data_IF_927390977562
#
_entry.id   IF_927390977562
#
_cell.length_a   1.000
_cell.length_b   1.000
_cell.length_c   1.000
_cell.angle_alpha   90.00
_cell.angle_beta   90.00
_cell.angle_gamma   90.00
#
_symmetry.space_group_name_H-M   'P 1'
#
loop_
_entity.id
_entity.type
_entity.pdbx_description
1 polymer ?
#
# COMPACT_ATOMS: atom_id res chain seq x y z
N UNK A 1 22.97 9.33 29.23
CA UNK A 1 21.96 8.61 28.92
C UNK A 1 21.66 9.52 27.13
N UNK A 2 21.74 8.37 25.99
CA UNK A 2 21.72 9.37 24.98
C UNK A 2 20.16 10.32 24.64
N UNK A 3 20.32 10.96 23.87
CA UNK A 3 18.91 11.94 23.53
C UNK A 3 18.10 11.31 23.29
N UNK A 4 17.25 11.28 23.18
CA UNK A 4 15.78 10.71 22.85
C UNK A 4 16.17 11.36 21.00
N UNK A 5 15.59 9.79 20.42
CA UNK A 5 15.94 10.16 18.80
C UNK A 5 14.96 11.18 18.46
N UNK A 6 15.55 11.75 16.71
CA UNK A 6 14.74 12.50 16.94
C UNK A 6 13.18 12.33 16.09
N UNK A 7 12.46 12.82 16.15
CA UNK A 7 11.14 12.96 15.40
C UNK A 7 11.18 12.82 13.84
N UNK A 8 11.12 12.00 13.07
CA UNK A 8 11.17 11.84 11.78
C UNK A 8 9.66 12.72 10.96
N UNK A 9 9.62 12.58 10.04
CA UNK A 9 8.67 13.47 9.17
C UNK A 9 8.32 12.12 7.96
N UNK A 10 6.91 11.59 8.42
CA UNK A 10 6.94 10.46 7.85
C UNK A 10 5.71 10.70 6.70
N UNK A 11 6.11 9.49 5.65
CA UNK A 11 4.99 9.30 4.76
C UNK A 11 4.21 7.88 5.08
N UNK A 12 3.28 7.92 5.04
CA UNK A 12 2.67 6.66 5.62
C UNK A 12 2.38 5.59 4.33
N UNK A 13 2.34 4.96 3.83
CA UNK A 13 1.86 3.79 2.92
C UNK A 13 0.85 3.24 2.98
N UNK A 14 -0.97 3.44 2.71
CA UNK A 14 -1.81 2.98 3.39
C UNK A 14 -2.34 1.96 2.01
N UNK A 15 -2.58 0.67 2.52
CA UNK A 15 -3.67 0.14 1.38
C UNK A 15 -5.00 -0.04 2.23
N UNK A 16 -5.41 0.53 2.62
CA UNK A 16 -6.93 0.05 3.27
C UNK A 16 -6.97 -1.18 3.93
N UNK A 17 -6.22 -1.96 4.58
CA UNK A 17 -6.06 -3.11 5.37
C UNK A 17 -5.69 -2.55 6.38
N UNK A 18 -5.72 -3.64 7.90
CA UNK A 18 -5.63 -3.25 9.18
C UNK A 18 -3.89 -3.06 9.28
N UNK A 19 -2.73 -3.79 9.01
CA UNK A 19 -1.76 -4.02 8.63
C UNK A 19 -1.34 -2.52 9.10
N UNK A 20 -1.42 -1.86 7.19
CA UNK A 20 -0.87 -0.50 6.87
C UNK A 20 -1.59 1.04 8.28
N UNK A 21 -2.54 0.46 8.83
CA UNK A 21 -3.32 1.63 9.98
C UNK A 21 -2.66 0.78 10.98
N UNK A 22 -2.54 0.04 11.76
CA UNK A 22 -1.18 -0.52 13.07
C UNK A 22 0.10 0.25 12.59
N UNK A 23 0.74 0.24 11.18
CA UNK A 23 1.86 0.39 10.87
C UNK A 23 2.03 2.24 11.29
N UNK A 24 0.94 2.94 10.86
CA UNK A 24 0.86 4.31 11.06
C UNK A 24 0.59 4.46 12.43
N UNK A 25 -0.19 3.43 13.47
CA UNK A 25 -0.16 3.78 14.94
C UNK A 25 1.02 3.94 15.82
N UNK A 26 2.02 3.11 15.33
CA UNK A 26 3.62 3.15 15.57
C UNK A 26 4.01 4.22 15.54
N UNK A 27 3.52 4.84 13.95
CA UNK A 27 4.52 5.94 13.71
C UNK A 27 4.19 6.87 14.96
N UNK A 28 2.79 7.33 15.15
CA UNK A 28 2.18 8.28 16.38
C UNK A 28 2.51 7.81 17.23
N UNK A 29 2.66 6.58 18.15
CA UNK A 29 3.20 6.08 19.22
C UNK A 29 4.24 6.47 19.46
N UNK A 30 5.26 6.15 18.80
CA UNK A 30 6.83 6.50 18.57
C UNK A 30 7.00 8.15 18.46
N UNK A 31 5.88 9.25 18.64
CA UNK A 31 5.98 10.32 18.71
C UNK A 31 6.77 11.03 17.21
N UNK A 32 6.67 10.86 16.14
CA UNK A 32 6.66 11.10 15.03
C UNK A 32 5.65 11.55 14.20
N UNK A 33 5.53 12.77 13.11
CA UNK A 33 5.19 12.80 12.35
C UNK A 33 4.67 12.67 11.01
N UNK A 34 3.31 12.40 10.83
CA UNK A 34 2.92 11.94 9.76
C UNK A 34 2.73 13.19 8.80
N UNK A 35 3.18 13.36 7.52
CA UNK A 35 2.71 14.51 6.60
C UNK A 35 1.64 14.17 5.67
N UNK A 36 1.38 13.07 5.29
CA UNK A 36 0.59 12.89 4.15
C UNK A 36 0.67 11.34 4.62
N UNK A 37 -0.43 10.66 3.82
CA UNK A 37 -0.75 9.11 3.33
C UNK A 37 -0.50 9.18 1.90
N UNK A 38 0.09 8.03 1.07
CA UNK A 38 0.40 7.82 -0.36
C UNK A 38 -0.35 6.03 -0.01
N UNK A 39 -0.88 5.89 -1.51
CA UNK A 39 -2.05 4.58 -1.49
C UNK A 39 -1.35 4.34 -3.12
N UNK A 40 -0.88 3.67 -3.48
CA UNK A 40 -1.27 2.70 -5.02
C UNK A 40 -2.76 2.14 -5.35
N UNK A 41 -3.12 2.36 -6.66
CA UNK A 41 -4.24 1.51 -6.92
C UNK A 41 -4.02 0.46 -8.30
N UNK A 42 -4.75 -0.24 -8.95
CA UNK A 42 -5.19 -0.87 -9.69
C UNK A 42 -5.71 0.25 -11.05
N UNK A 43 -5.17 -0.05 -12.50
CA UNK A 43 -5.43 1.18 -13.22
C UNK A 43 -6.26 -0.07 -13.65
N UNK A 44 -7.59 0.75 -14.15
CA UNK A 44 -8.66 0.01 -14.76
C UNK A 44 -8.20 -0.39 -16.29
N UNK A 45 -8.36 -1.77 -16.60
CA UNK A 45 -8.29 -2.20 -17.91
C UNK A 45 -9.02 -1.67 -19.11
N UNK A 46 -8.29 -0.52 -19.54
CA UNK A 46 -9.37 0.12 -20.80
C UNK A 46 -7.85 -0.17 -21.84
N UNK A 47 -8.61 -0.33 -22.54
CA UNK A 47 -7.93 -0.27 -24.17
C UNK A 47 -6.65 0.57 -24.53
N UNK A 48 -5.51 -0.35 -24.69
CA UNK A 48 -4.41 0.10 -25.38
C UNK A 48 -4.93 1.40 -26.40
N UNK A 49 -4.90 2.72 -25.64
CA UNK A 49 -5.07 3.90 -26.86
C UNK A 49 -3.83 4.40 -26.95
N UNK A 50 -3.00 4.84 -27.98
CA UNK A 50 -1.60 5.27 -28.07
C UNK A 50 -1.39 6.51 -27.56
N UNK A 51 -0.90 6.45 -26.13
CA UNK A 51 -0.03 8.19 -25.69
C UNK A 51 -0.96 9.02 -26.38
N UNK A 52 -0.95 9.84 -25.37
CA UNK A 52 -1.48 10.97 -25.15
C UNK A 52 -1.20 11.51 -23.75
N UNK A 53 0.48 12.42 -23.65
CA UNK A 53 0.50 12.70 -22.52
C UNK A 53 -0.05 14.19 -22.05
N UNK A 54 -0.39 13.48 -20.97
CA UNK A 54 -1.33 14.49 -20.11
C UNK A 54 -1.41 13.64 -18.40
N UNK A 55 0.02 14.14 -17.58
CA UNK A 55 0.22 13.63 -16.04
C UNK A 55 -0.86 14.21 -15.37
N UNK A 56 -2.18 13.63 -14.99
CA UNK A 56 -3.65 13.54 -14.09
C UNK A 56 -3.13 13.20 -12.36
N UNK A 57 -2.63 13.59 -11.43
CA UNK A 57 -2.43 13.54 -10.35
C UNK A 57 -3.41 14.11 -9.55
N UNK A 58 -4.55 13.26 -9.44
CA UNK A 58 -5.71 13.90 -8.90
C UNK A 58 -5.65 14.56 -7.17
N UNK A 59 -5.26 15.63 -7.27
CA UNK A 59 -5.18 16.53 -5.89
C UNK A 59 -6.27 17.19 -5.64
N UNK A 60 -7.34 16.37 -4.58
CA UNK A 60 -8.88 16.76 -4.98
C UNK A 60 -9.00 17.79 -3.46
N UNK A 61 -9.23 19.35 -3.94
CA UNK A 61 -9.46 20.23 -3.15
C UNK A 61 -10.76 20.51 -3.23
N UNK A 62 -12.15 20.72 -2.40
CA UNK A 62 -13.60 20.98 -2.68
C UNK A 62 -13.75 22.33 -2.53
N UNK A 63 -14.07 22.98 -3.68
CA UNK A 63 -15.29 24.42 -3.36
C UNK A 63 -16.07 23.98 -4.47
N UNK A 64 -17.93 24.27 -4.28
CA UNK A 64 -18.51 23.95 -4.70
C UNK A 64 -18.85 25.28 -5.31
N UNK A 65 -19.01 24.93 -6.86
CA UNK A 65 -20.57 26.15 -7.52
C UNK A 65 -21.11 25.09 -8.46
N UNK A 66 -22.46 25.39 -7.84
CA UNK A 66 -23.66 24.62 -8.43
C UNK A 66 -23.75 25.08 -10.29
N UNK A 67 -23.70 24.32 -11.12
CA UNK A 67 -24.42 24.46 -12.54
C UNK A 67 -25.01 23.38 -12.96
N UNK A 68 -26.56 23.50 -12.97
CA UNK A 68 -27.34 22.70 -13.72
C UNK A 68 -27.23 22.48 -14.71
N UNK A 69 -27.54 21.57 -15.86
CA UNK A 69 -27.77 21.44 -16.99
C UNK A 69 -27.91 19.55 -17.25
N UNK A 70 -29.53 20.10 -17.66
CA UNK A 70 -30.11 18.93 -18.01
C UNK A 70 -29.78 18.26 -19.62
N UNK A 71 -29.84 17.04 -19.72
CA UNK A 71 -30.47 15.73 -20.35
C UNK A 71 -30.58 14.70 -19.75
N UNK A 72 -30.95 14.10 -20.17
CA UNK A 72 -31.21 12.32 -19.87
C UNK A 72 -30.51 11.71 -21.02
N UNK A 73 -30.42 10.58 -20.56
CA UNK A 73 -30.09 9.08 -20.63
C UNK A 73 -29.73 8.35 -19.72
N UNK A 74 -30.94 7.07 -19.56
CA UNK A 74 -30.28 6.29 -18.41
C UNK A 74 -29.41 5.28 -19.13
N UNK A 75 -28.31 4.96 -19.15
CA UNK A 75 -27.39 3.97 -19.06
C UNK A 75 -26.99 3.60 -17.62
N UNK A 76 -27.62 2.21 -17.32
CA UNK A 76 -27.25 1.92 -15.89
C UNK A 76 -25.61 1.27 -16.16
N UNK A 77 -24.74 1.80 -16.10
CA UNK A 77 -23.16 1.67 -15.63
C UNK A 77 -23.05 0.90 -14.16
N UNK A 78 -23.24 -0.02 -14.24
CA UNK A 78 -22.85 -0.79 -13.37
C UNK A 78 -21.19 -0.78 -13.26
N UNK A 79 -20.83 -0.18 -12.40
CA UNK A 79 -19.32 0.00 -11.98
C UNK A 79 -18.48 -1.28 -11.64
N UNK A 80 -18.17 -2.15 -12.86
CA UNK A 80 -17.10 -2.76 -12.76
C UNK A 80 -15.72 -2.31 -12.64
N UNK A 81 -15.27 -1.57 -11.43
CA UNK A 81 -14.23 -1.03 -11.16
C UNK A 81 -13.45 -1.44 -9.44
N UNK A 82 -14.24 -2.68 -9.01
CA UNK A 82 -13.68 -3.42 -7.93
C UNK A 82 -12.94 -4.77 -8.28
N UNK A 83 -12.75 -5.18 -9.39
CA UNK A 83 -11.66 -6.37 -9.58
C UNK A 83 -10.50 -5.93 -9.09
N UNK A 84 -9.98 -6.85 -8.34
CA UNK A 84 -8.54 -7.36 -7.74
C UNK A 84 -7.43 -7.12 -9.32
N UNK A 85 -6.71 -6.20 -9.34
CA UNK A 85 -5.41 -6.91 -10.36
C UNK A 85 -5.14 -8.10 -10.03
N UNK A 86 -5.05 -9.84 -10.35
CA UNK A 86 -4.85 -10.26 -10.35
C UNK A 86 -3.22 -11.01 -10.51
N UNK A 87 -2.30 -9.84 -10.71
CA UNK A 87 -1.10 -9.84 -10.99
C UNK A 87 -0.17 -9.20 -10.58
N UNK A 88 -1.11 -8.32 -9.37
CA UNK A 88 0.16 -7.68 -8.17
C UNK A 88 -0.18 -8.32 -6.89
N UNK A 89 1.43 -8.77 -6.73
CA UNK A 89 1.75 -9.45 -5.52
C UNK A 89 2.76 -8.51 -4.56
N UNK A 90 2.82 -7.32 -5.12
CA UNK A 90 3.20 -6.06 -3.99
C UNK A 90 2.32 -5.40 -3.21
N UNK A 91 1.23 -4.92 -3.87
CA UNK A 91 0.26 -4.39 -3.05
C UNK A 91 -1.08 -4.76 -3.26
N UNK A 92 -2.09 -4.16 -2.29
CA UNK A 92 -3.47 -4.72 -1.65
C UNK A 92 -4.46 -3.93 -2.55
N UNK A 93 -5.13 -4.35 -3.40
CA UNK A 93 -6.31 -3.72 -4.29
C UNK A 93 -7.01 -4.04 -3.96
N UNK A 94 -7.58 -4.93 -2.44
CA UNK A 94 -8.86 -5.34 -2.02
C UNK A 94 -9.00 -3.68 -0.80
N UNK A 95 -10.56 -3.05 -1.05
CA UNK A 95 -10.86 -1.87 0.01
C UNK A 95 -10.19 -0.81 -0.67
N UNK A 96 -8.93 -0.53 -1.54
CA UNK A 96 -8.79 0.77 -2.12
C UNK A 96 -9.66 1.98 -2.17
N UNK A 97 -10.83 2.15 -2.36
CA UNK A 97 -11.92 2.32 -2.20
C UNK A 97 -12.34 3.77 -1.06
N UNK A 98 -11.85 2.40 0.22
CA UNK A 98 -12.02 3.10 1.17
C UNK A 98 -10.92 4.15 1.74
N UNK A 99 -9.78 4.29 1.23
CA UNK A 99 -8.80 5.08 0.94
C UNK A 99 -8.75 6.43 1.21
N UNK A 100 -10.06 7.21 0.54
CA UNK A 100 -10.11 8.49 0.48
C UNK A 100 -11.39 9.00 1.83
N UNK A 101 -11.81 7.80 2.41
CA UNK A 101 -12.35 8.46 3.48
C UNK A 101 -11.52 7.98 5.11
N UNK A 102 -10.56 7.12 4.64
CA UNK A 102 -9.77 6.66 5.90
C UNK A 102 -8.37 8.05 5.78
N UNK A 103 -8.33 8.88 4.77
CA UNK A 103 -6.89 9.99 4.88
C UNK A 103 -8.19 11.47 5.17
N UNK A 104 -9.31 11.31 4.91
CA UNK A 104 -10.41 12.17 5.30
C UNK A 104 -10.57 12.29 6.74
N UNK A 105 -10.84 10.63 7.53
CA UNK A 105 -10.63 10.39 9.12
C UNK A 105 -9.86 10.97 10.24
N UNK A 106 -8.45 10.58 9.30
CA UNK A 106 -7.07 11.28 9.96
C UNK A 106 -6.64 12.38 9.64
N UNK A 107 -7.46 13.09 8.62
CA UNK A 107 -6.99 14.82 8.71
C UNK A 107 -5.59 14.96 7.60
N UNK A 108 -5.41 13.64 6.86
CA UNK A 108 -3.98 13.83 6.54
C UNK A 108 -4.19 14.14 5.02
N UNK A 109 -3.28 14.79 4.11
CA UNK A 109 -3.44 14.79 2.85
C UNK A 109 -2.68 13.10 2.29
N UNK A 110 -3.57 13.58 0.73
CA UNK A 110 -3.70 12.11 0.33
C UNK A 110 -3.17 12.06 -0.96
N UNK A 111 -2.19 11.07 -1.56
CA UNK A 111 -1.93 11.14 -3.05
C UNK A 111 -1.70 9.51 -2.99
N UNK A 112 -2.75 9.54 -4.53
CA UNK A 112 -2.49 8.51 -5.38
C UNK A 112 -1.97 8.49 -6.42
N UNK A 113 -1.50 7.01 -6.98
CA UNK A 113 -0.89 6.77 -8.19
C UNK A 113 -1.34 5.29 -8.57
N UNK A 114 -1.55 5.05 -10.01
CA UNK A 114 -1.96 3.98 -10.37
C UNK A 114 -0.38 2.65 -10.45
N UNK A 115 -0.72 1.83 -9.83
CA UNK A 115 0.06 0.77 -10.43
C UNK A 115 0.39 0.53 -11.87
N UNK A 116 1.67 0.75 -12.08
CA UNK A 116 2.14 0.11 -13.74
C UNK A 116 3.10 -0.68 -13.44
N UNK A 117 2.93 -1.44 -14.53
CA UNK A 117 3.92 -2.91 -14.76
C UNK A 117 3.29 -3.67 -14.30
N UNK A 118 4.13 -4.87 -13.96
CA UNK A 118 3.86 -6.03 -13.87
C UNK A 118 4.65 -6.75 -12.54
N UNK A 119 4.64 -7.88 -11.49
CA UNK A 119 5.63 -7.96 -10.97
C UNK A 119 6.96 -8.70 -11.86
N UNK A 120 7.91 -8.30 -12.17
CA UNK A 120 8.60 -8.98 -13.11
C UNK A 120 9.98 -9.28 -12.21
N UNK A 121 10.30 -9.09 -11.34
CA UNK A 121 11.21 -9.13 -9.91
C UNK A 121 10.69 -10.00 -9.15
N UNK A 122 11.18 -11.51 -8.48
CA UNK A 122 10.03 -12.47 -7.96
C UNK A 122 11.05 -12.56 -6.55
N UNK A 123 12.29 -12.56 -7.21
CA UNK A 123 12.80 -12.68 -5.55
C UNK A 123 12.71 -11.98 -3.93
N UNK A 124 13.25 -12.27 -3.16
CA UNK A 124 13.48 -11.88 -1.52
C UNK A 124 14.55 -10.68 -1.98
N UNK A 125 15.64 -10.83 -2.54
CA UNK A 125 16.08 -9.47 -2.60
C UNK A 125 15.60 -8.58 -3.86
N UNK A 126 15.72 -7.38 -3.77
CA UNK A 126 15.42 -6.76 -4.90
C UNK A 126 16.91 -5.46 -5.66
N UNK A 127 16.77 -5.53 -6.42
CA UNK A 127 17.53 -5.04 -7.05
C UNK A 127 17.00 -4.35 -8.48
N UNK A 128 17.54 -3.05 -8.59
CA UNK A 128 16.65 -2.09 -9.27
C UNK A 128 17.30 -2.11 -10.88
N UNK A 129 16.09 -2.66 -12.06
CA UNK A 129 16.91 -2.82 -13.06
C UNK A 129 18.13 -1.30 -13.50
N UNK A 130 19.40 -1.52 -13.56
CA UNK A 130 20.35 -0.49 -14.22
C UNK A 130 19.69 0.36 -14.99
N UNK A 131 19.29 2.00 -14.80
CA UNK A 131 19.46 2.79 -15.93
C UNK A 131 20.77 2.67 -16.89
N UNK A 132 21.41 2.45 -17.72
CA UNK A 132 22.49 1.96 -18.33
C UNK A 132 22.27 3.73 -19.06
N UNK A 133 23.78 4.00 -18.27
CA UNK A 133 23.85 5.72 -19.08
C UNK A 133 24.20 5.70 -20.15
N UNK A 134 24.10 4.80 -21.28
CA UNK A 134 23.79 4.65 -22.55
C UNK A 134 22.55 4.06 -23.39
N UNK A 135 22.09 4.65 -23.75
CA UNK A 135 20.35 4.56 -23.73
C UNK A 135 20.31 2.84 -24.94
N UNK A 136 20.83 1.76 -24.21
CA UNK A 136 20.27 0.17 -24.42
C UNK A 136 20.08 -0.26 -22.95
N UNK A 137 19.07 -1.23 -22.88
CA UNK A 137 19.59 -1.95 -21.55
C UNK A 137 20.39 -2.66 -21.63
N UNK A 138 21.02 -3.36 -20.39
CA UNK A 138 22.40 -4.67 -21.08
C UNK A 138 22.06 -5.56 -19.52
N UNK A 139 21.50 -6.70 -20.07
CA UNK A 139 21.06 -7.37 -18.96
C UNK A 139 22.44 -7.82 -18.10
N UNK A 140 22.01 -7.80 -17.00
CA UNK A 140 22.92 -8.76 -16.26
C UNK A 140 23.08 -9.83 -16.32
N UNK A 141 24.02 -10.12 -15.91
CA UNK A 141 24.93 -11.77 -15.89
C UNK A 141 23.90 -12.56 -14.79
N UNK A 142 23.14 -13.10 -15.27
CA UNK A 142 22.12 -14.21 -15.03
C UNK A 142 21.58 -15.39 -15.86
N UNK A 143 21.68 -16.12 -15.45
CA UNK A 143 21.15 -17.59 -16.74
C UNK A 143 19.99 -16.97 -17.91
N UNK A 144 19.92 -17.10 -18.92
CA UNK A 144 19.52 -17.54 -20.17
C UNK A 144 18.04 -18.12 -19.70
N UNK A 145 17.03 -17.33 -19.40
CA UNK A 145 15.99 -17.12 -19.51
C UNK A 145 15.40 -16.61 -20.56
N UNK A 146 14.40 -16.63 -21.59
CA UNK A 146 13.60 -15.42 -22.86
C UNK A 146 12.62 -14.70 -21.87
N UNK A 147 13.21 -13.29 -21.03
CA UNK A 147 12.82 -12.85 -20.41
C UNK A 147 12.82 -11.49 -21.12
N UNK A 148 10.97 -11.05 -21.02
CA UNK A 148 10.55 -10.01 -22.38
C UNK A 148 11.17 -8.70 -21.41
N UNK A 149 12.17 -8.12 -22.22
CA UNK A 149 13.07 -6.84 -22.12
C UNK A 149 11.57 -5.83 -22.42
N UNK A 150 11.58 -5.02 -21.31
CA UNK A 150 11.08 -3.75 -21.18
C UNK A 150 9.80 -3.94 -20.76
N UNK A 151 9.44 -4.82 -19.52
CA UNK A 151 8.18 -4.43 -18.81
C UNK A 151 8.62 -3.78 -17.48
N UNK A 152 8.31 -2.56 -17.14
CA UNK A 152 8.11 -1.80 -15.81
C UNK A 152 8.00 -2.58 -14.86
N UNK A 153 8.71 -2.73 -13.65
CA UNK A 153 8.07 -3.45 -12.42
C UNK A 153 7.18 -2.98 -11.45
N UNK A 154 6.70 -3.72 -11.02
CA UNK A 154 5.42 -2.61 -10.00
C UNK A 154 6.15 -2.17 -9.12
N UNK A 155 7.31 -2.38 -7.89
CA UNK A 155 7.66 -1.64 -7.33
C UNK A 155 8.28 0.00 -7.87
N UNK A 156 8.45 0.07 -9.08
CA UNK A 156 8.89 1.74 -9.80
C UNK A 156 7.61 2.27 -9.62
N UNK A 157 6.46 1.95 -9.56
CA UNK A 157 5.53 2.88 -9.19
C UNK A 157 5.33 3.80 -8.04
N UNK A 158 6.20 3.14 -6.77
CA UNK A 158 5.82 4.06 -5.92
C UNK A 158 6.67 4.98 -6.11
N UNK A 159 7.99 5.45 -6.84
CA UNK A 159 8.87 6.60 -6.74
C UNK A 159 8.17 7.65 -7.08
N UNK A 160 7.37 7.77 -8.59
CA UNK A 160 6.60 8.80 -8.88
C UNK A 160 5.53 9.56 -7.84
N UNK A 161 5.07 8.64 -7.26
CA UNK A 161 4.20 8.96 -5.18
C UNK A 161 4.89 9.57 -4.95
N UNK A 162 6.06 8.76 -4.00
CA UNK A 162 6.69 9.58 -3.37
C UNK A 162 7.76 10.54 -3.92
N UNK A 163 7.74 10.48 -4.72
CA UNK A 163 8.48 12.10 -5.42
C UNK A 163 7.04 12.99 -5.35
N UNK A 164 6.29 13.06 -5.73
CA UNK A 164 5.11 13.96 -5.51
C UNK A 164 4.93 14.37 -4.47
N UNK A 165 4.57 13.51 -3.24
CA UNK A 165 4.64 13.49 -1.94
C UNK A 165 5.90 14.60 -1.59
N UNK A 166 6.71 14.42 -1.70
CA UNK A 166 8.17 14.80 -1.36
C UNK A 166 8.56 16.00 -1.78
N UNK A 167 7.82 16.41 -3.06
CA UNK A 167 7.94 18.01 -3.89
C UNK A 167 6.57 18.86 -2.44
N UNK A 168 5.82 18.30 -2.34
CA UNK A 168 5.17 19.14 -1.13
C UNK A 168 4.99 19.02 0.03
N UNK A 169 5.60 18.03 0.64
CA UNK A 169 6.53 18.15 1.93
C UNK A 169 7.99 17.76 1.75
N UNK A 170 8.59 19.08 1.65
CA UNK A 170 9.84 18.65 1.46
C UNK A 170 10.79 18.54 2.59
N UNK A 171 10.11 18.36 3.55
CA UNK A 171 10.77 17.86 5.23
C UNK A 171 10.55 16.59 5.56
N UNK A 172 9.83 15.87 4.44
CA UNK A 172 9.54 14.56 4.67
C UNK A 172 11.17 13.60 4.69
N UNK A 173 11.13 12.97 5.44
CA UNK A 173 12.64 11.54 5.47
C UNK A 173 12.25 10.63 5.94
N UNK A 174 11.01 10.12 5.72
CA UNK A 174 11.15 8.69 6.27
C UNK A 174 9.84 8.12 5.66
N UNK A 175 9.60 6.58 5.35
CA UNK A 175 8.29 6.37 4.49
C UNK A 175 7.93 4.85 5.59
N UNK A 176 6.57 5.11 5.75
CA UNK A 176 6.26 3.90 6.76
C UNK A 176 5.69 2.70 5.73
N UNK A 177 5.42 1.71 6.33
CA UNK A 177 4.79 0.18 5.60
C UNK A 177 4.24 -0.46 6.83
N UNK A 178 2.89 -1.46 5.87
CA UNK A 178 2.70 -2.49 7.04
C UNK A 178 2.55 -3.47 6.74
N UNK A 179 4.06 -4.13 6.02
CA UNK A 179 4.39 -5.88 5.43
C UNK A 179 5.19 -5.88 7.30
N UNK A 180 3.85 -7.42 7.16
CA UNK A 180 4.65 -8.41 8.25
C UNK A 180 5.21 -9.14 8.23
N UNK A 181 4.96 -10.36 7.62
CA UNK A 181 5.99 -11.64 6.76
C UNK A 181 6.77 -11.10 5.67
N UNK A 182 6.68 -10.63 4.94
CA UNK A 182 6.92 -10.42 3.54
C UNK A 182 8.32 -9.70 3.61
N UNK A 183 9.24 -10.64 3.29
CA UNK A 183 10.80 -10.07 3.01
C UNK A 183 10.28 -9.04 1.78
N UNK A 184 9.44 -10.16 0.41
CA UNK A 184 9.33 -9.68 -1.11
C UNK A 184 9.08 -7.58 -0.56
N UNK A 185 7.97 -7.64 0.06
CA UNK A 185 7.50 -6.33 0.21
C UNK A 185 8.51 -5.38 0.58
N UNK A 186 8.84 -5.70 1.67
CA UNK A 186 10.17 -5.30 2.73
C UNK A 186 10.64 -4.39 2.01
N UNK A 187 11.97 -5.42 1.46
CA UNK A 187 12.81 -5.02 0.23
C UNK A 187 13.11 -3.99 -0.68
N UNK A 188 11.57 -3.93 -1.58
CA UNK A 188 10.96 -3.27 -2.30
C UNK A 188 10.93 -1.61 -2.13
N UNK A 189 10.37 -1.78 -0.46
CA UNK A 189 9.80 -0.76 -0.17
C UNK A 189 11.53 0.37 0.61
N UNK A 190 12.45 -0.55 0.78
CA UNK A 190 13.52 -0.09 1.72
C UNK A 190 14.50 0.36 0.20
N UNK A 191 14.37 -0.73 -0.84
CA UNK A 191 15.31 -0.06 -2.10
C UNK A 191 14.67 1.06 -2.99
N UNK A 192 13.45 1.08 -2.81
CA UNK A 192 12.89 2.68 -3.27
C UNK A 192 12.92 4.02 -2.65
N UNK A 193 12.83 3.14 -0.81
CA UNK A 193 13.28 4.56 0.36
C UNK A 193 14.58 5.12 0.27
N UNK A 194 15.28 4.22 -0.15
CA UNK A 194 17.20 4.32 -0.21
C UNK A 194 17.30 5.23 -1.55
N UNK A 195 16.62 5.12 -2.11
CA UNK A 195 16.58 5.77 -3.52
C UNK A 195 16.51 6.84 -3.66
N UNK A 196 14.97 7.14 -2.77
CA UNK A 196 14.89 8.40 -2.80
C UNK A 196 14.84 9.10 -1.38
N UNK A 197 16.36 9.12 -0.43
CA UNK A 197 16.34 9.27 0.53
C UNK A 197 15.83 9.53 1.70
N UNK A 198 15.13 8.28 1.98
CA UNK A 198 14.04 8.12 2.86
C UNK A 198 14.91 7.23 3.98
N UNK A 199 14.21 6.90 5.25
CA UNK A 199 13.91 6.33 6.06
C UNK A 199 13.36 5.04 5.97
N UNK A 200 13.04 3.61 5.54
CA UNK A 200 12.27 3.06 5.95
C UNK A 200 11.83 2.58 7.17
N UNK A 201 10.62 2.86 7.51
CA UNK A 201 9.86 2.03 8.67
C UNK A 201 9.33 0.78 8.35
N UNK A 202 9.58 -0.30 8.98
CA UNK A 202 8.87 -1.48 8.75
C UNK A 202 8.52 -1.79 9.86
N UNK A 203 7.92 -1.32 10.92
CA UNK A 203 7.83 -1.96 12.50
C UNK A 203 6.50 -3.11 12.54
N UNK A 204 6.14 -3.67 11.19
CA UNK A 204 5.59 -4.89 11.52
C UNK A 204 6.49 -5.98 11.08
N UNK A 205 7.37 -5.74 10.90
CA UNK A 205 8.13 -6.94 9.99
C UNK A 205 8.57 -8.07 10.92
N UNK A 206 8.78 -9.03 10.66
CA UNK A 206 8.58 -10.52 12.06
C UNK A 206 7.73 -10.14 12.47
N UNK A 207 6.62 -9.23 13.32
CA UNK A 207 5.94 -9.04 14.16
C UNK A 207 6.01 -10.38 14.81
N UNK A 208 5.03 -11.67 14.36
CA UNK A 208 4.86 -12.46 14.50
C UNK A 208 5.92 -13.63 15.70
N UNK A 209 7.14 -13.49 14.74
CA UNK A 209 8.26 -14.19 14.94
C UNK A 209 8.80 -13.70 16.21
N UNK A 210 8.66 -12.03 16.49
CA UNK A 210 9.23 -11.27 17.63
C UNK A 210 8.42 -11.57 19.01
N UNK A 211 7.02 -11.89 18.72
CA UNK A 211 5.93 -12.19 19.82
C UNK A 211 5.50 -13.57 19.69
N UNK A 212 6.32 -14.80 19.46
CA UNK A 212 6.10 -15.80 19.05
C UNK A 212 5.50 -16.35 20.61
N UNK A 213 6.10 -15.87 22.17
CA UNK A 213 5.23 -16.56 23.09
C UNK A 213 4.07 -16.10 23.12
N UNK A 214 3.57 -15.35 22.78
CA UNK A 214 1.77 -14.70 22.78
C UNK A 214 0.96 -15.57 22.02
N UNK A 215 1.50 -16.17 20.83
CA UNK A 215 0.64 -17.15 20.75
C UNK A 215 0.41 -16.08 19.19
N UNK A 216 0.15 -16.83 17.87
CA UNK A 216 0.08 -16.87 16.46
C UNK A 216 -1.01 -15.84 16.07
N UNK A 217 -1.90 -15.45 17.32
CA UNK A 217 -2.89 -14.02 17.28
C UNK A 217 -2.34 -12.83 17.83
N UNK A 218 -1.09 -12.74 18.45
CA UNK A 218 -0.64 -11.85 19.08
C UNK A 218 -0.51 -10.23 18.19
N UNK A 219 -0.80 -10.34 17.34
CA UNK A 219 -0.55 -8.81 16.60
C UNK A 219 -1.98 -8.57 16.26
N UNK A 220 -3.02 -9.44 16.14
CA UNK A 220 -4.68 -9.03 16.28
C UNK A 220 -5.00 -8.55 17.90
N UNK A 221 -3.99 -9.42 18.94
CA UNK A 221 -4.84 -8.82 20.30
C UNK A 221 -3.65 -7.52 20.78
N UNK A 222 -2.78 -6.85 19.86
CA UNK A 222 -2.02 -5.81 20.08
C UNK A 222 -3.28 -4.84 19.34
N UNK A 223 -3.56 -5.49 17.95
CA UNK A 223 -4.57 -4.34 17.91
C UNK A 223 -5.76 -3.64 18.76
N UNK A 224 -6.18 -4.67 19.02
CA UNK A 224 -7.50 -4.74 20.27
C UNK A 224 -6.98 -3.82 21.36
N UNK A 225 -5.77 -4.13 22.06
CA UNK A 225 -5.61 -3.61 22.75
C UNK A 225 -5.44 -1.83 22.81
N UNK A 226 -4.44 -1.79 21.70
CA UNK A 226 -4.87 0.20 20.86
C UNK A 226 -6.90 0.21 20.47
N UNK A 227 -7.66 -0.18 20.83
CA UNK A 227 -8.71 0.54 20.46
C UNK A 227 -8.87 -0.28 18.68
N UNK A 228 -8.28 -0.42 18.05
CA UNK A 228 -8.23 -0.95 16.63
C UNK A 228 -9.43 -1.68 16.13
N UNK A 229 -10.55 -1.30 15.57
CA UNK A 229 -11.35 -2.33 15.19
C UNK A 229 -10.84 -3.19 13.61
N UNK A 230 -10.69 -4.41 13.27
CA UNK A 230 -10.35 -4.72 11.91
C UNK A 230 -11.35 -5.65 11.54
N UNK A 231 -12.32 -5.12 10.66
CA UNK A 231 -13.14 -6.14 10.00
C UNK A 231 -12.52 -6.66 8.60
N UNK A 232 -13.27 -7.89 8.70
CA UNK A 232 -13.52 -8.70 7.10
C UNK A 232 -14.14 -8.57 5.98
N UNK A 233 -13.77 -7.33 4.92
CA UNK A 233 -14.56 -7.29 4.20
C UNK A 233 -14.29 -8.14 2.87
N UNK A 234 -13.21 -9.29 2.77
CA UNK A 234 -12.78 -10.19 2.01
C UNK A 234 -12.42 -11.41 2.17
N UNK A 235 -12.87 -12.63 1.89
CA UNK A 235 -12.21 -13.71 2.29
C UNK A 235 -11.67 -14.30 0.72
N UNK A 236 -10.11 -15.23 0.90
CA UNK A 236 -9.85 -15.53 -0.50
C UNK A 236 -9.17 -17.17 0.33
N UNK A 237 -9.76 -17.70 1.72
CA UNK A 237 -9.22 -18.78 1.67
C UNK A 237 -9.75 -19.78 2.14
N UNK A 238 -9.56 -21.20 1.69
CA UNK A 238 -10.28 -22.35 2.21
C UNK A 238 -10.73 -22.16 3.65
N UNK A 239 -11.66 -22.70 3.82
CA UNK A 239 -12.52 -22.81 5.57
C UNK A 239 -13.33 -20.85 5.58
N UNK A 240 -12.58 -19.73 5.17
CA UNK A 240 -14.19 -18.33 5.34
C UNK A 240 -14.47 -18.51 4.02
N UNK A 241 -15.55 -18.00 4.50
CA UNK A 241 -16.88 -17.67 3.81
C UNK A 241 -17.43 -16.85 4.14
N UNK A 242 -18.95 -16.34 3.63
CA UNK A 242 -19.58 -14.86 3.70
C UNK A 242 -19.70 -14.42 5.22
N UNK A 243 -20.20 -15.62 5.92
CA UNK A 243 -20.36 -15.76 7.49
C UNK A 243 -19.49 -15.01 7.98
N UNK A 244 -18.28 -14.82 7.54
CA UNK A 244 -16.58 -14.32 8.37
C UNK A 244 -16.76 -12.57 7.79
N UNK A 245 -17.78 -12.18 6.98
CA UNK A 245 -17.64 -11.06 6.43
C UNK A 245 -18.25 -9.99 7.27
N UNK A 246 -17.82 -9.12 7.97
CA UNK A 246 -17.83 -7.74 9.01
C UNK A 246 -17.68 -8.15 10.34
N UNK A 247 -16.98 -9.37 10.22
CA UNK A 247 -16.54 -9.56 11.61
C UNK A 247 -15.26 -8.83 12.15
N UNK A 248 -15.04 -8.34 13.09
CA UNK A 248 -13.91 -7.55 13.87
C UNK A 248 -12.90 -8.79 14.05
N UNK A 249 -12.09 -9.30 13.14
CA UNK A 249 -10.73 -9.87 13.24
C UNK A 249 -10.01 -9.07 14.62
N UNK A 250 -9.53 -8.48 14.85
CA UNK A 250 -9.17 -7.90 15.65
C UNK A 250 -9.76 -8.27 16.85
N UNK A 251 -10.96 -8.10 17.36
CA UNK A 251 -11.41 -8.30 18.92
C UNK A 251 -11.75 -10.01 19.29
N UNK A 252 -11.46 -10.62 20.26
CA UNK A 252 -11.16 -11.64 21.19
C UNK A 252 -12.42 -12.51 20.50
N UNK A 253 -13.60 -12.02 19.95
CA UNK A 253 -14.84 -12.94 19.87
C UNK A 253 -14.29 -13.41 18.01
N UNK A 254 -14.17 -12.15 17.68
CA UNK A 254 -13.40 -12.89 16.19
C UNK A 254 -12.92 -13.74 15.88
N UNK A 255 -11.66 -13.44 16.66
CA UNK A 255 -10.12 -14.76 16.50
C UNK A 255 -10.81 -15.43 16.87
N UNK A 256 -11.90 -15.87 17.82
CA UNK A 256 -12.26 -17.20 18.20
C UNK A 256 -13.28 -18.19 16.95
N UNK A 257 -13.76 -16.86 16.24
CA UNK A 257 -14.99 -17.39 15.31
C UNK A 257 -13.99 -17.92 14.18
N UNK A 258 -13.27 -16.93 13.72
CA UNK A 258 -12.31 -17.21 12.26
C UNK A 258 -11.41 -18.48 12.57
N UNK A 259 -10.54 -18.54 14.11
CA UNK A 259 -9.77 -19.54 14.12
C UNK A 259 -9.90 -20.90 14.18
N UNK A 260 -11.56 -20.88 14.26
CA UNK A 260 -11.82 -22.16 14.22
C UNK A 260 -12.10 -23.05 13.50
N UNK A 261 -12.07 -21.77 11.68
CA UNK A 261 -12.37 -22.63 10.62
C UNK A 261 -10.99 -21.99 9.90
N UNK A 262 -10.04 -21.85 10.02
CA UNK A 262 -8.43 -22.01 9.53
C UNK A 262 -7.31 -22.80 10.20
N UNK A 263 -7.77 -23.43 11.31
CA UNK A 263 -7.36 -24.62 11.81
C UNK A 263 -7.15 -25.88 11.39
#
# INVERSE_FOLDING_TARGET
>A
MAPPPKPLNVIALISGGKDSIYSLLHVLSLGHRVLAVGNLYPQPAGHVTPLSTSSAITTTSSTSSVGISSNGGISTQTTEDDAPDPDSHMYQTAGHALIPFIARALGLPLFRAPILGKAVIGGSTYAPPQLSSTGGVVGGLGKEGKGEEGREDETESLIPLLQAIKKAHPTANAVSAGAILSTYQRTRIESVAARLDLVPLAFLWQYPTLFKSEGEAALLAHMEEVGMEARIVKVASGGLGEGELWVDVASRAGREKVGRKVG
#
